data_IF_439272483706
#
_entry.id   IF_439272483706
#
_cell.length_a   1.000
_cell.length_b   1.000
_cell.length_c   1.000
_cell.angle_alpha   90.00
_cell.angle_beta   90.00
_cell.angle_gamma   90.00
#
_symmetry.space_group_name_H-M   'P 1'
#
loop_
_entity.id
_entity.type
_entity.pdbx_description
1 polymer ?
#
# COMPACT_ATOMS: atom_id res chain seq x y z
N UNK A 1 31.38 -67.00 41.54
CA UNK A 1 30.54 -68.24 41.30
C UNK A 1 30.45 -68.82 40.15
N UNK A 2 30.98 -69.94 40.47
CA UNK A 2 31.13 -70.97 39.06
C UNK A 2 29.98 -72.06 39.34
N UNK A 3 29.34 -72.02 38.07
CA UNK A 3 28.65 -73.28 37.69
C UNK A 3 28.84 -74.77 37.17
N UNK A 4 28.98 -75.82 37.70
CA UNK A 4 30.10 -76.93 37.15
C UNK A 4 28.16 -77.86 36.04
N UNK A 5 29.40 -77.93 34.38
CA UNK A 5 28.56 -78.85 34.14
C UNK A 5 28.47 -80.41 34.01
N UNK A 6 27.10 -81.49 34.24
CA UNK A 6 27.03 -82.40 34.26
C UNK A 6 26.44 -82.77 33.08
N UNK A 7 26.81 -83.68 31.80
CA UNK A 7 26.21 -83.94 30.94
C UNK A 7 26.31 -86.30 31.24
N UNK A 8 25.84 -86.55 31.07
CA UNK A 8 25.23 -88.02 30.62
C UNK A 8 25.26 -88.97 29.83
N UNK A 9 25.29 -90.52 28.81
CA UNK A 9 24.94 -90.63 27.67
C UNK A 9 24.30 -91.12 26.79
N UNK A 10 24.17 -90.95 25.67
CA UNK A 10 22.81 -90.92 25.17
C UNK A 10 22.32 -92.48 24.53
N UNK A 11 20.91 -92.56 23.99
CA UNK A 11 20.40 -93.97 23.90
C UNK A 11 20.81 -94.17 22.59
N UNK A 12 20.80 -95.22 21.87
CA UNK A 12 21.07 -96.22 20.65
C UNK A 12 19.70 -96.33 19.53
N UNK A 13 18.80 -95.24 20.00
CA UNK A 13 17.16 -95.24 18.94
C UNK A 13 17.90 -94.70 17.95
N UNK A 14 18.52 -93.19 18.51
CA UNK A 14 18.94 -92.13 17.65
C UNK A 14 19.41 -92.16 16.44
N UNK A 15 20.01 -93.54 16.03
CA UNK A 15 20.67 -94.04 14.51
C UNK A 15 19.90 -94.35 13.41
N UNK A 16 18.61 -94.71 13.65
CA UNK A 16 17.41 -94.88 12.62
C UNK A 16 16.61 -93.77 12.46
N UNK A 17 15.90 -93.32 13.46
CA UNK A 17 15.71 -91.68 13.18
C UNK A 17 16.02 -90.53 12.62
N UNK A 18 18.09 -90.64 12.90
CA UNK A 18 18.62 -89.60 12.17
C UNK A 18 18.63 -89.68 10.86
N UNK A 19 18.44 -90.40 10.58
CA UNK A 19 19.00 -91.82 8.74
C UNK A 19 18.04 -91.41 7.92
N UNK A 20 16.33 -91.26 8.60
CA UNK A 20 14.79 -91.25 7.81
C UNK A 20 14.92 -90.04 7.78
N UNK A 21 14.96 -88.90 9.22
CA UNK A 21 15.53 -87.27 8.90
C UNK A 21 15.89 -86.73 7.81
N UNK A 22 16.90 -87.46 7.95
CA UNK A 22 18.16 -86.75 7.39
C UNK A 22 17.80 -86.98 5.67
N UNK A 23 17.06 -88.13 4.90
CA UNK A 23 16.77 -88.12 4.04
C UNK A 23 15.08 -87.48 3.64
N UNK A 24 14.28 -87.30 4.50
CA UNK A 24 13.45 -85.90 4.37
C UNK A 24 13.52 -84.64 4.55
N UNK A 25 14.99 -84.11 5.41
CA UNK A 25 15.11 -82.94 5.02
C UNK A 25 16.13 -82.70 4.07
N UNK A 26 16.81 -83.29 3.24
CA UNK A 26 17.22 -84.02 1.89
C UNK A 26 16.68 -83.50 0.78
N UNK A 27 15.46 -84.39 0.78
CA UNK A 27 14.32 -83.95 -0.15
C UNK A 27 13.37 -82.40 -0.14
N UNK A 28 13.41 -81.81 1.47
CA UNK A 28 12.93 -80.63 1.44
C UNK A 28 13.81 -79.35 0.62
N UNK A 29 14.91 -79.91 0.96
CA UNK A 29 16.08 -78.82 0.20
C UNK A 29 16.15 -78.87 -0.74
N UNK A 30 15.93 -79.86 -1.77
CA UNK A 30 16.07 -79.96 -3.24
C UNK A 30 14.76 -79.35 -3.78
N UNK A 31 13.34 -79.82 -2.86
CA UNK A 31 12.33 -79.41 -3.29
C UNK A 31 12.29 -77.27 -3.11
N UNK A 32 12.56 -76.95 -2.12
CA UNK A 32 12.92 -75.60 -2.13
C UNK A 32 13.83 -75.40 -2.70
N UNK A 33 14.66 -75.35 -3.51
CA UNK A 33 16.16 -74.88 -4.30
C UNK A 33 15.20 -75.17 -6.05
N UNK A 34 14.99 -76.20 -6.14
CA UNK A 34 13.71 -76.21 -7.18
C UNK A 34 12.96 -75.46 -7.44
N UNK A 35 12.12 -74.78 -5.95
CA UNK A 35 11.29 -74.08 -6.36
C UNK A 35 11.85 -72.26 -6.50
N UNK A 36 12.70 -72.23 -5.82
CA UNK A 36 13.41 -70.78 -5.96
C UNK A 36 14.55 -70.62 -7.03
N UNK A 37 14.72 -71.73 -7.46
CA UNK A 37 14.88 -71.70 -9.12
C UNK A 37 14.09 -71.08 -9.99
N UNK A 38 13.26 -72.17 -9.93
CA UNK A 38 11.79 -71.84 -10.69
C UNK A 38 11.46 -70.55 -10.47
N UNK A 39 11.27 -69.99 -9.71
CA UNK A 39 10.89 -68.70 -9.55
C UNK A 39 11.69 -67.32 -9.93
N UNK A 40 13.20 -68.04 -10.39
CA UNK A 40 13.76 -66.92 -10.99
C UNK A 40 14.08 -67.14 -12.41
N UNK A 41 13.74 -67.76 -12.90
CA UNK A 41 13.85 -68.51 -14.12
C UNK A 41 12.53 -67.65 -14.77
N UNK A 42 12.68 -67.09 -15.90
CA UNK A 42 11.17 -65.87 -16.68
C UNK A 42 10.78 -66.88 -17.35
N UNK A 43 11.25 -68.51 -17.83
CA UNK A 43 10.66 -69.72 -18.50
C UNK A 43 11.37 -70.63 -17.92
N UNK A 44 10.64 -71.63 -17.39
CA UNK A 44 10.83 -73.53 -17.30
C UNK A 44 11.14 -74.21 -19.04
N UNK A 45 11.98 -74.11 -19.55
CA UNK A 45 12.40 -74.41 -21.11
C UNK A 45 12.06 -76.42 -21.10
N UNK A 46 12.57 -76.74 -19.70
CA UNK A 46 12.16 -78.04 -19.32
C UNK A 46 10.95 -78.66 -19.56
N UNK A 47 10.55 -77.85 -18.65
CA UNK A 47 8.60 -77.56 -18.23
C UNK A 47 7.98 -77.80 -19.59
N UNK A 48 8.34 -76.69 -20.43
CA UNK A 48 7.80 -76.39 -22.13
C UNK A 48 7.79 -77.17 -22.66
N UNK A 49 9.55 -77.96 -22.88
CA UNK A 49 9.42 -79.02 -23.59
C UNK A 49 8.50 -80.25 -23.57
N UNK A 50 8.61 -80.91 -22.53
CA UNK A 50 8.08 -81.60 -21.83
C UNK A 50 6.66 -81.65 -22.25
N UNK A 51 5.82 -80.19 -22.06
CA UNK A 51 4.40 -80.40 -22.07
C UNK A 51 4.14 -80.40 -23.55
N UNK A 52 5.03 -79.70 -25.20
CA UNK A 52 5.46 -79.86 -25.95
C UNK A 52 4.98 -81.45 -26.42
N UNK A 53 6.32 -82.36 -26.18
CA UNK A 53 5.85 -83.52 -26.58
C UNK A 53 4.47 -84.30 -26.09
N UNK A 54 4.17 -83.67 -24.56
CA UNK A 54 2.48 -84.37 -24.64
C UNK A 54 2.05 -83.88 -25.12
N UNK A 55 1.80 -83.11 -25.75
CA UNK A 55 0.71 -82.25 -27.14
C UNK A 55 0.90 -83.03 -28.71
N UNK A 56 2.08 -84.25 -28.55
CA UNK A 56 2.10 -84.79 -29.35
C UNK A 56 3.74 -84.16 -30.92
N UNK A 57 4.16 -83.35 -30.20
CA UNK A 57 5.54 -83.12 -31.03
C UNK A 57 6.63 -83.59 -30.50
N UNK A 58 7.22 -83.95 -31.76
CA UNK A 58 8.68 -84.72 -31.90
C UNK A 58 9.48 -83.99 -30.79
N UNK A 59 10.18 -84.23 -30.03
CA UNK A 59 11.29 -84.04 -29.20
C UNK A 59 12.05 -83.01 -29.67
N UNK A 60 12.38 -82.92 -30.78
CA UNK A 60 13.70 -82.12 -31.59
C UNK A 60 12.60 -80.71 -31.69
N UNK A 61 12.08 -80.77 -32.27
CA UNK A 61 10.75 -79.75 -32.34
C UNK A 61 10.51 -79.16 -31.23
N UNK A 62 9.41 -79.54 -29.97
CA UNK A 62 9.67 -79.06 -29.00
C UNK A 62 10.48 -78.49 -27.77
N UNK A 63 11.45 -78.80 -28.04
CA UNK A 63 12.90 -78.07 -27.95
C UNK A 63 13.20 -77.02 -28.61
N UNK A 64 13.31 -77.44 -29.61
CA UNK A 64 13.61 -75.85 -30.80
C UNK A 64 12.47 -74.76 -30.58
N UNK A 65 11.37 -75.22 -30.46
CA UNK A 65 9.98 -74.40 -30.33
C UNK A 65 9.93 -73.86 -29.01
N UNK A 66 10.53 -74.82 -27.70
CA UNK A 66 10.59 -74.22 -26.37
C UNK A 66 11.72 -73.24 -26.21
N UNK A 67 12.75 -73.08 -27.13
CA UNK A 67 13.70 -72.47 -27.48
C UNK A 67 13.88 -70.80 -27.92
N UNK A 68 12.90 -70.97 -29.23
CA UNK A 68 12.05 -69.69 -29.35
C UNK A 68 11.26 -69.04 -28.93
N UNK A 69 10.34 -69.80 -28.34
CA UNK A 69 9.54 -68.55 -27.78
C UNK A 69 10.37 -68.14 -26.21
N UNK A 70 11.58 -68.55 -25.64
CA UNK A 70 12.08 -68.32 -24.47
C UNK A 70 12.99 -67.22 -24.97
N UNK A 71 13.42 -66.95 -25.95
CA UNK A 71 14.40 -66.38 -26.95
C UNK A 71 12.68 -64.95 -27.40
N UNK A 72 11.69 -65.08 -27.58
CA UNK A 72 11.00 -64.65 -27.70
C UNK A 72 10.78 -63.34 -26.17
N UNK A 73 10.78 -64.01 -25.23
CA UNK A 73 9.95 -63.83 -23.83
C UNK A 73 11.03 -62.62 -23.52
N UNK A 74 12.26 -63.41 -23.71
CA UNK A 74 13.57 -62.47 -23.28
C UNK A 74 13.28 -61.17 -24.28
N UNK A 75 13.59 -61.65 -25.51
CA UNK A 75 13.52 -59.92 -26.13
C UNK A 75 12.80 -58.89 -25.99
N UNK A 76 11.55 -59.80 -25.62
CA UNK A 76 10.15 -59.31 -25.13
C UNK A 76 10.43 -57.99 -23.76
N UNK A 77 10.65 -58.77 -22.79
CA UNK A 77 11.20 -58.09 -21.70
C UNK A 77 12.46 -57.06 -21.69
N UNK A 78 13.43 -57.61 -22.53
CA UNK A 78 14.29 -56.37 -22.94
C UNK A 78 13.62 -55.00 -23.34
N UNK A 79 12.76 -55.36 -24.24
CA UNK A 79 11.98 -53.84 -24.96
C UNK A 79 11.05 -53.44 -23.55
N UNK A 80 10.12 -54.26 -22.94
CA UNK A 80 9.71 -53.74 -21.79
C UNK A 80 11.06 -52.91 -20.54
N UNK A 81 11.52 -53.69 -20.62
CA UNK A 81 12.59 -52.69 -19.04
C UNK A 81 13.21 -51.28 -20.34
N UNK A 82 13.22 -51.17 -21.73
CA UNK A 82 13.71 -49.80 -22.04
C UNK A 82 12.47 -48.69 -21.86
N UNK A 83 11.14 -49.64 -22.32
CA UNK A 83 10.15 -48.71 -22.35
C UNK A 83 9.36 -48.35 -20.81
N UNK A 84 10.00 -49.28 -19.78
CA UNK A 84 9.32 -49.03 -18.24
C UNK A 84 10.42 -48.45 -17.59
N UNK A 85 10.05 -47.74 -16.91
CA UNK A 85 10.58 -47.44 -15.93
C UNK A 85 10.74 -48.01 -14.35
N UNK A 86 11.82 -48.45 -13.55
CA UNK A 86 12.09 -49.57 -12.47
C UNK A 86 10.83 -48.43 -11.27
N UNK A 87 10.31 -49.23 -10.57
CA UNK A 87 9.59 -48.34 -9.31
C UNK A 87 10.50 -47.57 -8.66
N UNK A 88 12.19 -48.44 -8.45
CA UNK A 88 12.54 -47.80 -7.43
C UNK A 88 13.40 -45.99 -7.95
N UNK A 89 13.70 -46.18 -8.96
CA UNK A 89 13.97 -44.96 -9.84
C UNK A 89 12.72 -44.26 -10.34
N UNK A 90 11.60 -44.40 -10.04
CA UNK A 90 10.46 -43.12 -10.15
C UNK A 90 10.14 -43.04 -8.44
N UNK A 91 9.96 -44.02 -7.45
CA UNK A 91 10.05 -43.19 -5.80
C UNK A 91 11.15 -42.44 -6.14
N UNK A 92 12.56 -42.95 -6.15
CA UNK A 92 13.63 -41.44 -6.55
C UNK A 92 13.55 -40.45 -6.88
N UNK A 93 12.58 -40.31 -8.18
CA UNK A 93 12.32 -38.94 -8.62
C UNK A 93 11.03 -38.61 -8.17
N UNK A 94 10.25 -39.33 -7.61
CA UNK A 94 8.71 -38.25 -6.78
C UNK A 94 9.83 -38.16 -5.55
N UNK A 95 10.76 -38.73 -4.86
CA UNK A 95 11.45 -37.66 -3.22
C UNK A 95 11.67 -36.52 -3.66
N UNK A 96 13.08 -36.80 -4.80
CA UNK A 96 13.67 -35.78 -5.34
C UNK A 96 12.87 -34.24 -6.13
N UNK A 97 11.46 -34.67 -6.29
CA UNK A 97 10.45 -33.61 -6.74
C UNK A 97 9.84 -32.93 -5.31
N UNK A 98 9.54 -33.82 -4.38
CA UNK A 98 8.64 -33.22 -3.19
C UNK A 98 9.99 -32.35 -2.73
N UNK A 99 10.83 -33.26 -2.32
CA UNK A 99 12.27 -32.04 -1.74
C UNK A 99 12.13 -30.72 -2.12
N UNK A 100 12.19 -30.89 -4.00
CA UNK A 100 12.26 -29.35 -4.41
C UNK A 100 11.08 -28.55 -4.36
N UNK A 101 9.87 -29.50 -4.09
CA UNK A 101 8.91 -28.39 -4.01
C UNK A 101 8.75 -27.53 -2.36
N UNK A 102 8.99 -28.66 -1.80
CA UNK A 102 8.63 -28.45 -0.17
C UNK A 102 9.76 -26.99 0.06
N UNK A 103 11.39 -27.17 -0.46
CA UNK A 103 12.10 -25.91 -0.55
C UNK A 103 11.59 -25.04 -1.15
N UNK A 104 11.09 -24.72 -2.67
CA UNK A 104 10.75 -23.92 -3.13
C UNK A 104 9.46 -22.93 -1.84
N UNK A 105 8.42 -23.97 -1.51
CA UNK A 105 7.35 -23.37 -0.87
C UNK A 105 7.97 -22.92 0.40
N UNK A 106 8.73 -23.20 0.80
CA UNK A 106 9.69 -22.64 2.07
C UNK A 106 10.53 -21.38 1.99
N UNK A 107 10.65 -20.91 0.62
CA UNK A 107 11.39 -19.94 0.18
C UNK A 107 10.38 -19.05 -0.29
N UNK A 108 9.45 -19.37 -0.95
CA UNK A 108 8.11 -18.98 -1.09
C UNK A 108 8.20 -17.96 -0.22
N UNK A 109 7.74 -18.49 1.09
CA UNK A 109 7.11 -18.22 2.30
C UNK A 109 7.39 -17.43 2.57
N UNK A 110 8.81 -17.57 3.03
CA UNK A 110 10.09 -16.66 3.47
C UNK A 110 9.67 -15.41 2.85
N UNK A 111 10.21 -15.41 1.32
CA UNK A 111 10.44 -14.21 0.67
C UNK A 111 8.71 -13.33 1.15
N UNK A 112 7.79 -13.92 0.98
CA UNK A 112 6.12 -13.47 1.07
C UNK A 112 6.09 -12.80 2.72
N UNK A 113 6.96 -13.45 3.97
CA UNK A 113 7.37 -12.88 5.24
C UNK A 113 7.81 -11.83 5.02
N UNK A 114 9.08 -11.71 4.43
CA UNK A 114 9.81 -10.54 4.02
C UNK A 114 9.37 -9.65 3.65
N UNK A 115 8.78 -9.89 2.58
CA UNK A 115 7.52 -8.90 1.65
C UNK A 115 6.41 -8.01 2.48
N UNK A 116 5.58 -8.63 3.17
CA UNK A 116 4.95 -8.55 4.65
C UNK A 116 5.05 -7.38 5.51
N UNK A 117 6.24 -7.76 6.04
CA UNK A 117 6.70 -7.21 6.98
C UNK A 117 7.47 -5.94 5.96
N UNK A 118 8.09 -5.78 5.23
CA UNK A 118 8.36 -4.59 4.11
C UNK A 118 7.61 -3.63 4.14
N UNK A 119 6.53 -4.18 3.58
CA UNK A 119 5.07 -3.19 3.24
C UNK A 119 4.31 -3.06 4.35
N UNK A 120 4.23 -3.36 5.35
CA UNK A 120 3.61 -2.99 6.57
C UNK A 120 4.66 -1.82 7.37
N UNK A 121 5.92 -2.26 7.73
CA UNK A 121 6.25 -0.90 7.74
C UNK A 121 6.51 0.44 7.10
N UNK A 122 6.62 0.10 5.83
CA UNK A 122 6.48 1.14 4.65
C UNK A 122 5.14 1.88 5.27
N UNK A 123 4.16 1.23 5.00
CA UNK A 123 3.00 1.54 5.24
C UNK A 123 2.70 2.73 6.81
N UNK A 124 3.64 1.94 7.80
CA UNK A 124 3.29 2.42 9.21
C UNK A 124 4.41 3.47 8.78
N UNK A 125 5.32 3.94 8.14
CA UNK A 125 5.76 5.25 8.21
C UNK A 125 5.39 6.20 6.88
N UNK A 126 4.32 5.77 6.45
CA UNK A 126 3.70 6.87 5.64
C UNK A 126 2.91 7.02 5.93
N UNK A 127 1.94 6.42 6.84
CA UNK A 127 0.66 6.89 7.95
C UNK A 127 1.51 7.85 8.86
N UNK A 128 2.43 7.69 9.32
CA UNK A 128 3.20 8.75 10.33
C UNK A 128 3.23 10.19 9.78
N UNK A 129 4.21 10.20 8.57
CA UNK A 129 4.27 11.29 7.79
C UNK A 129 3.05 11.94 7.45
N UNK A 130 1.74 11.13 6.99
CA UNK A 130 0.48 11.67 7.02
C UNK A 130 0.07 12.54 7.94
N UNK A 131 -0.09 11.95 9.02
CA UNK A 131 -0.50 12.71 10.27
C UNK A 131 0.40 13.42 10.42
N UNK A 132 1.92 13.76 10.62
CA UNK A 132 2.47 14.77 10.93
C UNK A 132 2.17 15.95 9.84
N UNK A 133 2.23 15.49 8.67
CA UNK A 133 1.74 16.76 7.72
C UNK A 133 0.37 17.01 7.83
N UNK A 134 -0.47 16.44 8.24
CA UNK A 134 -2.04 16.62 8.87
C UNK A 134 -1.89 17.43 10.16
N UNK A 135 -0.85 17.61 10.62
CA UNK A 135 -0.72 18.54 11.99
C UNK A 135 -0.06 19.76 11.91
N UNK A 136 1.02 19.50 11.31
CA UNK A 136 1.48 21.02 10.09
C UNK A 136 0.42 21.89 9.75
N UNK A 137 -0.02 21.25 8.50
CA UNK A 137 -1.53 22.35 7.80
C UNK A 137 -2.28 22.57 8.72
N UNK A 138 -2.85 22.23 9.88
CA UNK A 138 -3.49 22.72 11.13
C UNK A 138 -2.80 23.71 11.26
N UNK A 139 -1.91 23.55 12.10
CA UNK A 139 -1.00 24.45 12.62
C UNK A 139 -0.56 26.12 11.69
N UNK A 140 -0.01 25.58 10.27
CA UNK A 140 -0.08 26.71 9.50
C UNK A 140 -1.98 28.16 9.08
N UNK A 141 -2.73 26.72 8.94
CA UNK A 141 -4.04 27.18 8.78
C UNK A 141 -4.30 27.92 10.57
N UNK A 142 -4.05 27.84 11.20
CA UNK A 142 -4.35 28.34 12.93
C UNK A 142 -3.87 29.20 12.61
N UNK A 143 -2.52 29.18 12.07
CA UNK A 143 -1.65 30.87 12.42
C UNK A 143 -1.70 31.39 11.21
N UNK A 144 -2.56 31.32 10.14
CA UNK A 144 -2.50 32.01 8.73
C UNK A 144 -4.32 32.60 9.22
N UNK A 145 -4.97 32.12 9.80
CA UNK A 145 -5.98 32.22 10.66
C UNK A 145 -6.23 33.34 11.29
N UNK A 146 -5.36 33.53 12.53
CA UNK A 146 -4.93 34.33 12.95
C UNK A 146 -4.11 35.63 12.87
N UNK A 147 -3.35 35.20 12.07
CA UNK A 147 -2.78 36.43 11.11
C UNK A 147 -3.49 37.53 10.46
N UNK A 148 -4.27 36.61 9.83
CA UNK A 148 -5.67 37.75 9.12
C UNK A 148 -6.27 38.24 9.91
N UNK A 149 -7.24 37.78 10.97
CA UNK A 149 -7.75 38.50 11.52
C UNK A 149 -7.24 39.44 12.62
N UNK A 150 -5.42 39.24 12.63
CA UNK A 150 -4.93 40.45 13.78
C UNK A 150 -4.96 41.56 12.40
N UNK A 151 -4.61 41.20 11.21
CA UNK A 151 -4.14 42.24 10.62
C UNK A 151 -5.87 42.60 9.94
N UNK A 152 -6.86 42.78 9.61
CA UNK A 152 -8.14 42.95 9.55
C UNK A 152 -8.48 43.99 10.86
N UNK A 153 -8.12 43.16 12.20
CA UNK A 153 -8.53 44.22 13.34
C UNK A 153 -7.56 45.60 13.31
N UNK A 154 -6.47 45.37 12.68
CA UNK A 154 -5.05 46.53 12.78
C UNK A 154 -6.15 47.54 11.84
N UNK A 155 -5.97 46.97 10.60
CA UNK A 155 -6.77 48.16 8.87
C UNK A 155 -8.20 48.60 10.30
N UNK A 156 -9.01 47.60 10.29
CA UNK A 156 -10.45 48.50 11.06
C UNK A 156 -9.66 49.32 12.28
N UNK A 157 -9.12 49.41 13.18
CA UNK A 157 -8.57 50.98 13.54
C UNK A 157 -7.49 51.91 13.05
N UNK A 158 -7.28 51.49 11.90
CA UNK A 158 -6.52 52.83 10.98
C UNK A 158 -7.66 52.96 10.17
N UNK A 159 -8.74 52.58 9.78
CA UNK A 159 -9.56 53.04 9.07
C UNK A 159 -10.33 53.92 10.18
N UNK A 160 -10.40 53.55 11.46
CA UNK A 160 -11.45 54.21 12.44
C UNK A 160 -10.41 55.66 12.70
N UNK A 161 -9.52 55.50 12.81
CA UNK A 161 -8.22 57.00 12.92
C UNK A 161 -8.48 57.85 12.05
N UNK A 162 -8.60 57.35 10.84
CA UNK A 162 -8.51 57.98 9.70
C UNK A 162 -9.83 58.86 9.43
N UNK A 163 -10.79 58.09 9.55
CA UNK A 163 -12.42 58.63 9.69
C UNK A 163 -12.70 59.53 10.74
N UNK A 164 -12.22 59.36 12.02
CA UNK A 164 -12.00 60.26 13.05
C UNK A 164 -11.09 61.82 12.44
N UNK A 165 -10.13 61.50 11.96
CA UNK A 165 -9.23 62.37 11.16
C UNK A 165 -10.01 63.56 10.52
N UNK A 166 -10.55 62.78 9.66
CA UNK A 166 -11.69 63.18 8.23
C UNK A 166 -12.62 64.15 9.25
N UNK A 167 -12.86 63.53 10.44
CA UNK A 167 -14.75 64.28 10.63
C UNK A 167 -14.17 65.61 11.40
N UNK A 168 -12.77 65.30 12.36
CA UNK A 168 -12.04 66.50 13.07
C UNK A 168 -11.79 67.63 12.15
N UNK A 169 -11.39 67.04 10.85
CA UNK A 169 -10.77 68.85 10.09
C UNK A 169 -12.18 68.94 9.16
N UNK A 170 -13.21 68.14 8.73
CA UNK A 170 -14.80 68.49 8.60
C UNK A 170 -15.34 69.61 9.21
N UNK A 171 -14.92 69.16 10.46
CA UNK A 171 -15.38 70.68 11.77
C UNK A 171 -14.84 71.22 12.06
N UNK A 172 -13.63 71.60 12.04
CA UNK A 172 -13.00 72.54 11.59
C UNK A 172 -12.85 73.63 10.49
N UNK A 173 -13.19 72.68 9.29
CA UNK A 173 -13.73 73.46 8.28
C UNK A 173 -14.89 74.07 8.31
N UNK A 174 -15.89 73.75 8.89
CA UNK A 174 -17.02 74.26 9.24
C UNK A 174 -17.13 75.10 9.94
N UNK A 175 -16.52 75.20 11.44
CA UNK A 175 -16.06 76.40 12.36
C UNK A 175 -15.54 77.35 11.35
N UNK A 176 -14.59 76.99 10.37
CA UNK A 176 -13.84 78.38 9.38
C UNK A 176 -14.90 79.09 8.89
N UNK A 177 -15.51 78.03 7.78
CA UNK A 177 -16.81 78.80 6.88
C UNK A 177 -18.03 79.57 7.73
N UNK A 178 -18.33 78.97 8.94
CA UNK A 178 -19.49 79.54 9.72
C UNK A 178 -18.71 81.47 10.42
N UNK A 179 -17.37 81.57 10.69
CA UNK A 179 -16.58 82.46 11.09
C UNK A 179 -16.57 83.31 9.45
N UNK A 180 -16.25 82.89 8.61
CA UNK A 180 -16.11 83.48 7.31
C UNK A 180 -17.50 84.31 6.89
N UNK A 181 -18.70 83.36 6.94
CA UNK A 181 -20.25 84.06 6.70
C UNK A 181 -20.38 84.87 7.61
N UNK A 182 -20.08 85.04 9.17
CA UNK A 182 -20.61 85.80 10.22
C UNK A 182 -19.80 87.36 9.61
N UNK A 183 -18.22 86.97 8.81
CA UNK A 183 -17.44 88.23 8.95
C UNK A 183 -18.14 88.82 7.82
N UNK A 184 -18.26 88.41 6.65
CA UNK A 184 -19.07 88.56 4.99
C UNK A 184 -20.59 89.06 6.10
N UNK A 185 -21.00 88.65 6.46
CA UNK A 185 -22.71 89.54 6.86
C UNK A 185 -22.15 90.53 7.51
N UNK A 186 -21.12 90.88 8.20
CA UNK A 186 -20.90 91.86 9.06
C UNK A 186 -20.44 93.24 7.84
N UNK A 187 -19.53 93.03 6.90
CA UNK A 187 -19.07 93.72 5.98
C UNK A 187 -19.99 93.94 4.93
N UNK A 188 -20.92 93.04 4.68
CA UNK A 188 -22.31 93.61 3.99
C UNK A 188 -22.78 94.45 4.72
N UNK A 189 -23.52 94.35 6.17
CA UNK A 189 -23.88 95.07 6.57
C UNK A 189 -23.56 96.80 7.08
N UNK A 190 -22.24 96.46 7.06
CA UNK A 190 -21.42 98.10 7.19
C UNK A 190 -21.51 98.75 5.76
N UNK A 191 -21.32 97.95 4.85
CA UNK A 191 -21.47 98.76 3.43
C UNK A 191 -23.00 98.93 3.14
N UNK A 192 -23.67 98.23 3.42
CA UNK A 192 -25.29 98.81 3.67
C UNK A 192 -25.25 99.85 4.25
N UNK A 193 -25.09 100.04 5.45
CA UNK A 193 -24.69 101.16 6.32
C UNK A 193 -24.62 102.61 6.16
N UNK A 194 -23.16 101.93 5.39
CA UNK A 194 -22.11 103.16 4.62
C UNK A 194 -22.62 104.13 3.28
N UNK A 195 -23.69 103.05 2.95
CA UNK A 195 -24.27 103.54 1.39
C UNK A 195 -25.46 104.16 2.00
N UNK A 196 -26.34 103.58 3.23
CA UNK A 196 -27.49 105.14 3.56
C UNK A 196 -26.56 106.12 4.10
N UNK A 197 -25.68 105.96 5.07
CA UNK A 197 -25.42 107.36 5.11
C UNK A 197 -25.07 108.20 3.92
N UNK A 198 -24.38 107.82 3.13
CA UNK A 198 -23.44 108.70 2.06
C UNK A 198 -25.07 108.82 1.25
N UNK A 199 -26.22 108.59 0.86
CA UNK A 199 -27.19 109.30 0.32
C UNK A 199 -27.87 110.21 1.61
N UNK A 200 -28.04 109.82 2.86
CA UNK A 200 -28.17 110.95 3.97
C UNK A 200 -27.35 112.37 3.77
N UNK A 201 -26.41 112.00 3.74
CA UNK A 201 -25.40 113.37 3.38
C UNK A 201 -25.58 113.58 1.85
N UNK A 202 -25.70 112.91 0.73
CA UNK A 202 -26.29 113.90 -0.52
C UNK A 202 -27.74 114.79 0.11
N UNK A 203 -28.71 113.98 0.38
CA UNK A 203 -29.61 114.91 0.76
C UNK A 203 -29.84 115.96 1.56
N UNK A 204 -28.81 115.80 2.58
CA UNK A 204 -28.71 116.75 3.12
C UNK A 204 -28.27 118.21 2.52
N UNK A 205 -27.19 117.54 2.24
CA UNK A 205 -26.34 118.60 1.19
C UNK A 205 -27.03 119.68 0.36
N UNK A 206 -27.96 118.65 -0.65
CA UNK A 206 -28.61 119.33 -0.90
C UNK A 206 -29.65 120.42 -0.83
N UNK A 207 -30.60 119.81 0.42
CA UNK A 207 -31.45 120.72 1.46
C UNK A 207 -31.25 121.67 2.19
N UNK A 208 -29.47 121.79 2.21
CA UNK A 208 -28.88 123.15 2.66
C UNK A 208 -28.52 124.02 1.88
N UNK A 209 -28.31 123.78 0.36
CA UNK A 209 -28.05 124.26 -0.86
C UNK A 209 -29.40 124.58 -0.82
N UNK A 210 -30.61 124.04 -1.39
CA UNK A 210 -31.72 124.63 -1.35
C UNK A 210 -32.40 125.58 -0.70
N UNK A 211 -32.01 125.44 0.89
CA UNK A 211 -32.15 126.73 1.90
C UNK A 211 -31.33 127.94 1.81
N UNK A 212 -30.18 127.62 1.15
CA UNK A 212 -28.92 128.52 1.37
C UNK A 212 -29.95 129.48 -0.11
N UNK A 213 -30.25 128.86 -1.32
CA UNK A 213 -30.87 129.75 -2.31
C UNK A 213 -32.17 130.55 -1.71
N UNK A 214 -32.96 129.47 -0.98
CA UNK A 214 -34.30 130.54 -0.51
C UNK A 214 -33.74 131.46 0.20
N UNK A 215 -32.60 131.59 1.25
CA UNK A 215 -32.79 132.34 2.51
C UNK A 215 -32.12 134.25 1.33
N UNK A 216 -30.89 133.41 0.30
CA UNK A 216 -30.92 134.44 -0.87
C UNK A 216 -31.68 135.24 -1.41
N UNK A 217 -33.26 134.53 -1.65
CA UNK A 217 -34.06 135.98 -2.28
C UNK A 217 -35.09 135.53 -1.71
N UNK A 218 -35.22 135.87 -0.22
CA UNK A 218 -36.05 136.47 0.64
C UNK A 218 -34.93 137.38 0.89
N UNK A 219 -33.77 137.61 1.22
CA UNK A 219 -32.65 138.86 1.35
C UNK A 219 -32.67 140.01 0.16
N UNK A 220 -33.29 139.48 -1.06
CA UNK A 220 -33.26 140.10 -1.92
C UNK A 220 -34.48 140.67 -2.75
N UNK A 221 -35.50 139.81 -1.84
CA UNK A 221 -37.35 140.56 -2.04
C UNK A 221 -37.27 141.51 -0.61
N UNK A 222 -36.66 142.24 -0.10
CA UNK A 222 -36.48 143.21 1.17
C UNK A 222 -36.24 144.16 1.08
N UNK A 223 -35.46 144.76 -0.11
CA UNK A 223 -35.20 145.92 -0.39
C UNK A 223 -35.71 146.32 -1.73
#
# INVERSE_FOLDING_TARGET
MQLRSAAGPAPLWRAGAQQQAMRMFGSTLEESNKQAVSNHLLVDTLELSKSFEKAGLPRDTAEQLAKDITTLIVLNKEKMEGAFVKTVVLEKSILEQESKIQSFKSELQKTQDMHQATVNKDMERQQNVLDKMKAEIRHELDKLSASQRLDLNLEKGRMRDDLQGIRDKSTDLQIQMDRDINELRSSVEKAKNDTIKSVITILGTFSAIAFTISRFVQMGAGG
#
